data_IF_820028198101
#
_entry.id   IF_820028198101
#
_cell.length_a   1.000
_cell.length_b   1.000
_cell.length_c   1.000
_cell.angle_alpha   90.00
_cell.angle_beta   90.00
_cell.angle_gamma   90.00
#
_symmetry.space_group_name_H-M   'P 1'
#
loop_
_entity.id
_entity.type
_entity.pdbx_description
1 polymer ?
#
# COMPACT_ATOMS: atom_id res chain seq x y z
N UNK A 1 0.17 18.54 43.04
CA UNK A 1 0.37 20.55 42.33
C UNK A 1 1.12 19.47 40.81
N UNK A 2 2.25 18.62 41.17
CA UNK A 2 2.50 17.95 39.26
C UNK A 2 1.36 17.43 38.56
N UNK A 3 0.81 17.02 38.97
CA UNK A 3 -0.60 16.11 38.49
C UNK A 3 -1.35 16.89 37.61
N UNK A 4 -1.17 17.84 38.09
CA UNK A 4 -2.45 19.09 37.70
C UNK A 4 -1.37 19.96 36.41
N UNK A 5 0.11 20.13 36.89
CA UNK A 5 0.46 21.05 35.67
C UNK A 5 0.22 20.16 34.49
N UNK A 6 1.05 17.97 34.74
CA UNK A 6 0.79 17.93 33.74
C UNK A 6 0.02 17.85 32.78
N UNK A 7 -1.60 17.76 33.18
CA UNK A 7 -2.40 17.78 32.68
C UNK A 7 -3.24 19.02 31.70
N UNK A 8 -2.47 20.47 32.09
CA UNK A 8 -2.50 21.35 31.81
C UNK A 8 -1.52 21.63 30.77
N UNK A 9 -0.09 20.74 30.64
CA UNK A 9 0.58 20.75 29.61
C UNK A 9 -0.03 19.58 28.34
N UNK A 10 -0.44 18.73 28.57
CA UNK A 10 -1.25 17.79 27.53
C UNK A 10 -2.64 18.53 26.87
N UNK A 11 -3.32 19.57 27.86
CA UNK A 11 -4.29 19.92 26.89
C UNK A 11 -3.97 21.49 26.52
N UNK A 12 -2.69 21.91 26.34
CA UNK A 12 -2.38 23.13 26.01
C UNK A 12 -2.52 23.06 24.07
N UNK A 13 -2.07 21.91 23.22
CA UNK A 13 -2.31 22.02 22.21
C UNK A 13 -3.36 22.05 21.96
N UNK A 14 -4.28 21.25 22.41
CA UNK A 14 -5.69 21.76 21.98
C UNK A 14 -6.91 23.16 22.33
N UNK A 15 -5.86 23.97 22.68
CA UNK A 15 -6.30 25.04 23.18
C UNK A 15 -5.72 26.49 21.78
N UNK A 16 -5.06 25.68 21.09
CA UNK A 16 -4.70 26.47 19.87
C UNK A 16 -5.69 27.02 19.18
N UNK A 17 -6.24 28.26 18.35
CA UNK A 17 -6.87 28.43 17.97
C UNK A 17 -6.12 27.96 16.75
N UNK A 18 -6.57 26.80 16.26
CA UNK A 18 -6.68 26.48 14.81
C UNK A 18 -7.31 27.45 13.88
N UNK A 19 -6.27 28.28 13.39
CA UNK A 19 -7.01 29.32 11.88
C UNK A 19 -6.94 28.18 10.85
N UNK A 20 -7.74 27.54 11.21
CA UNK A 20 -8.43 26.69 9.75
C UNK A 20 -8.94 27.75 8.71
N UNK A 21 -7.43 27.46 7.52
CA UNK A 21 -8.11 28.41 6.02
C UNK A 21 -9.07 27.81 5.42
N UNK A 22 -10.05 28.20 5.17
CA UNK A 22 -11.08 27.02 4.60
C UNK A 22 -10.80 26.71 3.06
N UNK A 23 -9.60 25.94 3.36
CA UNK A 23 -9.39 25.18 1.78
C UNK A 23 -10.09 23.79 1.99
N UNK A 24 -11.01 23.86 0.74
CA UNK A 24 -11.23 22.60 0.75
C UNK A 24 -10.53 21.23 0.71
N UNK A 25 -10.17 20.35 1.41
CA UNK A 25 -9.41 19.65 1.79
C UNK A 25 -9.89 18.55 0.25
N UNK A 26 -8.62 18.43 -0.86
CA UNK A 26 -8.68 17.45 -1.71
C UNK A 26 -8.41 15.93 -1.13
N UNK A 27 -9.39 15.58 -1.34
CA UNK A 27 -8.89 13.89 -1.16
C UNK A 27 -7.96 13.52 -2.04
N UNK A 28 -6.81 13.33 -1.73
CA UNK A 28 -6.34 12.38 -3.12
C UNK A 28 -5.23 11.59 -2.36
N UNK A 29 -4.66 10.55 -3.07
CA UNK A 29 -3.54 8.97 -3.01
C UNK A 29 -2.65 9.30 -3.82
N UNK A 30 -2.21 8.74 -3.12
CA UNK A 30 -0.60 8.12 -4.33
C UNK A 30 -1.43 6.99 -4.85
N UNK A 31 -1.94 7.57 -5.96
CA UNK A 31 -3.26 6.60 -7.00
C UNK A 31 -2.15 5.71 -7.78
N UNK A 32 -2.57 4.45 -7.69
CA UNK A 32 -1.59 3.55 -8.78
C UNK A 32 -1.90 1.58 -7.77
N UNK A 33 -0.79 0.97 -8.05
CA UNK A 33 -0.87 -0.20 -7.54
C UNK A 33 -0.17 -0.86 -6.69
N UNK A 34 -0.25 -1.34 -5.66
CA UNK A 34 0.74 -1.08 -4.52
C UNK A 34 0.51 -2.75 -3.96
N UNK A 35 1.44 -3.52 -3.11
CA UNK A 35 1.67 -4.72 -2.66
C UNK A 35 1.41 -4.56 -1.54
N UNK A 36 0.20 -4.80 -0.94
CA UNK A 36 0.48 -4.71 0.84
C UNK A 36 0.14 -6.32 1.28
N UNK A 37 0.75 -7.25 1.79
CA UNK A 37 0.70 -8.49 2.25
C UNK A 37 1.10 -7.87 3.73
N UNK A 38 -0.47 -8.12 4.52
CA UNK A 38 -0.15 -8.32 5.68
C UNK A 38 0.18 -9.75 6.81
N UNK A 39 -0.11 -10.46 5.76
CA UNK A 39 -0.13 -11.79 6.22
C UNK A 39 1.44 -12.52 6.02
N UNK A 40 1.86 -12.15 4.99
CA UNK A 40 2.90 -12.90 4.01
C UNK A 40 4.37 -11.76 4.15
N UNK A 41 5.68 -12.53 4.60
CA UNK A 41 6.16 -11.40 4.53
C UNK A 41 7.01 -12.20 3.44
N UNK A 42 7.32 -11.14 2.00
CA UNK A 42 8.00 -11.88 1.04
C UNK A 42 9.76 -11.46 0.56
N UNK A 43 10.10 -11.91 0.55
CA UNK A 43 12.08 -11.42 0.07
C UNK A 43 12.12 -11.73 -1.22
N UNK A 44 12.52 -10.55 -1.70
CA UNK A 44 12.84 -10.66 -3.57
C UNK A 44 14.12 -10.27 -3.81
N UNK A 45 14.97 -10.18 -4.45
CA UNK A 45 16.15 -9.65 -5.10
C UNK A 45 15.64 -8.60 -6.27
N UNK A 46 14.55 -8.66 -6.78
CA UNK A 46 13.93 -8.23 -8.24
C UNK A 46 12.73 -7.44 -8.15
N UNK A 47 12.41 -6.34 -8.17
CA UNK A 47 11.43 -5.66 -7.81
C UNK A 47 11.02 -5.05 -9.45
N UNK A 48 9.43 -4.84 -10.18
CA UNK A 48 9.62 -3.97 -11.45
C UNK A 48 7.72 -3.60 -11.73
N UNK A 49 8.00 -2.21 -11.51
CA UNK A 49 6.70 -1.83 -11.73
C UNK A 49 6.78 -1.58 -13.29
N UNK A 50 5.75 -1.86 -14.26
CA UNK A 50 4.76 -1.73 -15.16
C UNK A 50 4.10 -0.82 -15.89
N UNK A 51 3.81 0.12 -16.85
CA UNK A 51 2.71 0.92 -17.13
C UNK A 51 2.75 1.36 -18.25
N UNK A 52 1.50 1.15 -19.06
CA UNK A 52 1.74 1.78 -20.66
C UNK A 52 0.72 2.60 -20.85
N UNK A 53 1.26 3.86 -21.00
CA UNK A 53 0.48 5.28 -21.12
C UNK A 53 -0.31 5.45 -22.15
N UNK A 54 -1.64 5.43 -22.23
CA UNK A 54 -2.29 6.16 -24.00
C UNK A 54 -2.47 7.53 -23.98
N UNK A 55 -2.71 7.86 -22.61
CA UNK A 55 -3.55 9.35 -22.39
C UNK A 55 -2.82 10.20 -21.15
N UNK A 56 -2.48 10.89 -21.16
CA UNK A 56 -1.61 11.66 -19.67
C UNK A 56 -2.21 12.96 -20.04
N UNK A 57 -2.75 13.64 -19.02
CA UNK A 57 -2.55 15.03 -19.10
C UNK A 57 -2.55 15.76 -17.68
N UNK A 58 -1.50 16.44 -17.08
CA UNK A 58 -0.80 16.74 -16.33
C UNK A 58 -1.27 18.27 -15.78
N UNK A 59 -2.08 18.44 -14.56
CA UNK A 59 -2.41 19.77 -14.43
C UNK A 59 -1.89 20.80 -13.53
N UNK A 60 -2.18 21.11 -12.37
CA UNK A 60 -1.56 22.29 -11.39
C UNK A 60 -0.98 20.96 -10.45
N UNK A 61 0.51 21.41 -9.85
CA UNK A 61 0.59 20.94 -8.50
C UNK A 61 0.40 21.52 -7.12
N UNK A 62 0.22 21.50 -5.85
CA UNK A 62 0.19 22.23 -4.57
C UNK A 62 1.01 21.01 -3.69
N UNK A 63 1.63 21.92 -2.82
CA UNK A 63 2.34 21.58 -1.58
C UNK A 63 1.34 21.27 -0.74
N UNK A 64 1.27 20.44 0.46
CA UNK A 64 0.83 19.94 1.71
C UNK A 64 -0.37 21.42 2.46
N UNK A 65 0.54 22.23 2.26
CA UNK A 65 0.01 23.78 2.77
C UNK A 65 -1.31 23.96 1.95
N UNK A 66 -1.62 23.72 0.85
CA UNK A 66 -2.30 24.22 -0.28
C UNK A 66 -1.52 25.39 -1.00
N UNK A 67 0.03 26.02 -0.93
CA UNK A 67 0.70 26.29 -1.59
C UNK A 67 0.80 26.07 -3.27
N UNK A 68 1.07 26.90 -4.32
CA UNK A 68 1.06 26.29 -5.76
C UNK A 68 2.43 25.86 -5.76
N UNK A 69 2.85 24.91 -6.32
CA UNK A 69 4.33 24.52 -6.46
C UNK A 69 4.57 24.85 -8.11
N UNK A 70 3.44 23.73 -9.19
CA UNK A 70 4.03 23.86 -10.29
C UNK A 70 2.68 23.58 -11.07
N UNK A 71 2.80 23.48 -12.53
CA UNK A 71 2.13 23.15 -13.35
C UNK A 71 2.34 22.36 -14.71
N UNK A 72 1.66 21.04 -15.38
CA UNK A 72 2.21 19.97 -16.37
C UNK A 72 3.46 19.07 -15.43
N UNK A 73 3.89 18.97 -14.34
CA UNK A 73 5.04 17.90 -13.27
C UNK A 73 4.40 16.85 -12.61
N UNK A 74 4.28 15.79 -12.80
CA UNK A 74 4.03 14.95 -11.94
C UNK A 74 4.94 13.70 -12.07
N UNK A 75 5.17 12.77 -10.78
CA UNK A 75 5.43 11.46 -10.53
C UNK A 75 5.19 10.16 -10.70
N UNK A 76 5.92 9.09 -11.74
CA UNK A 76 5.58 8.05 -11.12
C UNK A 76 6.27 6.97 -10.39
N UNK A 77 6.15 6.62 -9.38
CA UNK A 77 7.18 5.92 -8.89
C UNK A 77 7.12 4.47 -8.37
N UNK A 78 7.97 3.77 -8.41
CA UNK A 78 7.92 2.43 -7.67
C UNK A 78 9.35 2.58 -6.49
N UNK A 79 8.13 2.20 -5.44
CA UNK A 79 9.17 2.30 -4.06
C UNK A 79 9.18 0.87 -3.76
N UNK A 80 10.34 0.50 -2.85
CA UNK A 80 10.28 -0.76 -2.23
C UNK A 80 11.10 -0.39 -1.04
N UNK A 81 10.82 -1.61 0.14
CA UNK A 81 11.53 -1.50 1.49
C UNK A 81 12.60 -2.44 1.16
N UNK A 82 13.93 -2.12 1.62
CA UNK A 82 15.01 -2.97 1.99
C UNK A 82 15.34 -2.89 3.37
N UNK A 83 15.07 -4.76 3.77
CA UNK A 83 15.54 -4.96 4.95
C UNK A 83 14.84 -3.88 6.27
N UNK A 84 13.37 -4.08 5.65
CA UNK A 84 12.48 -2.99 6.48
C UNK A 84 13.18 -1.30 6.72
N UNK A 85 14.32 -0.93 6.29
CA UNK A 85 15.55 -0.19 6.79
C UNK A 85 15.24 0.98 6.13
N UNK A 86 15.42 0.42 4.68
CA UNK A 86 15.80 1.53 3.42
C UNK A 86 14.74 1.46 2.47
N UNK A 87 14.21 2.79 2.50
CA UNK A 87 13.13 3.37 1.65
C UNK A 87 13.72 3.88 0.36
N UNK A 88 13.59 2.55 -0.39
CA UNK A 88 13.76 3.16 -2.33
C UNK A 88 12.87 3.54 -3.33
N UNK A 89 13.22 4.41 -3.97
CA UNK A 89 12.38 4.97 -4.84
C UNK A 89 13.02 5.21 -6.21
N UNK A 90 12.36 4.61 -6.96
CA UNK A 90 12.72 4.89 -8.85
C UNK A 90 11.94 5.08 -9.31
N UNK A 91 12.13 6.66 -9.62
CA UNK A 91 11.23 7.79 -10.02
C UNK A 91 11.32 8.22 -11.37
N UNK A 92 10.26 7.92 -12.10
CA UNK A 92 10.28 8.95 -13.78
C UNK A 92 9.29 10.08 -13.07
N UNK A 93 9.94 11.45 -13.40
CA UNK A 93 9.28 12.64 -13.67
C UNK A 93 9.03 13.02 -15.15
N UNK A 94 7.67 13.02 -15.05
CA UNK A 94 6.81 13.48 -16.27
C UNK A 94 6.85 15.40 -16.48
N UNK A 95 7.39 15.92 -17.05
CA UNK A 95 7.31 17.21 -17.54
C UNK A 95 6.47 17.27 -18.95
N UNK A 96 5.24 17.79 -18.75
CA UNK A 96 4.21 18.00 -20.26
C UNK A 96 4.90 19.19 -20.85
N UNK A 97 5.19 19.22 -22.24
CA UNK A 97 5.10 20.39 -23.08
C UNK A 97 4.00 20.69 -24.10
N UNK A 98 3.85 19.79 -24.31
CA UNK A 98 2.53 19.50 -25.04
C UNK A 98 1.56 18.62 -24.65
N UNK A 99 0.18 18.44 -25.47
CA UNK A 99 -0.61 17.21 -25.12
C UNK A 99 -0.45 16.22 -25.56
N UNK A 100 0.73 15.57 -26.51
CA UNK A 100 1.39 14.22 -26.64
C UNK A 100 2.44 14.17 -26.31
N UNK A 101 3.49 15.33 -25.84
CA UNK A 101 4.98 15.37 -25.91
C UNK A 101 5.51 15.71 -24.16
N UNK A 102 6.25 14.89 -23.81
CA UNK A 102 6.94 14.96 -22.19
C UNK A 102 8.23 14.77 -22.21
N UNK A 103 9.04 15.92 -21.39
CA UNK A 103 10.25 15.59 -20.84
C UNK A 103 9.95 14.75 -19.71
N UNK A 104 10.64 13.15 -19.61
CA UNK A 104 10.74 12.55 -18.33
C UNK A 104 12.19 12.43 -17.88
N UNK A 105 12.16 12.57 -16.50
CA UNK A 105 13.53 12.59 -15.87
C UNK A 105 14.04 11.88 -14.97
N UNK A 106 14.60 10.51 -14.78
CA UNK A 106 14.80 9.91 -13.71
C UNK A 106 15.47 10.44 -13.02
N UNK A 107 14.91 9.75 -11.32
CA UNK A 107 15.50 10.37 -10.08
C UNK A 107 14.93 8.79 -9.73
N UNK A 108 16.09 9.06 -8.61
CA UNK A 108 16.58 8.15 -6.85
C UNK A 108 16.38 8.73 -5.80
N UNK A 109 15.54 8.40 -5.40
CA UNK A 109 15.46 8.84 -3.34
C UNK A 109 16.14 7.29 -2.71
N UNK A 110 17.04 7.49 -2.28
CA UNK A 110 17.50 6.33 -0.87
C UNK A 110 17.37 6.50 0.42
N UNK A 111 16.43 6.28 1.09
CA UNK A 111 16.57 6.93 2.39
C UNK A 111 17.36 5.74 3.82
N UNK A 112 17.84 6.18 4.62
CA UNK A 112 17.90 5.28 5.40
C UNK A 112 16.99 5.68 6.91
N UNK A 113 15.86 4.48 7.40
CA UNK A 113 14.97 5.52 8.18
C UNK A 113 15.82 4.96 9.38
N UNK A 114 16.71 4.19 9.74
CA UNK A 114 17.71 4.61 10.59
C UNK A 114 18.50 5.34 11.47
N UNK A 115 18.67 6.57 10.52
CA UNK A 115 19.08 7.20 10.82
C UNK A 115 19.72 8.20 9.47
N UNK A 116 21.45 9.09 9.69
CA UNK A 116 22.15 9.40 8.28
C UNK A 116 22.73 8.27 8.09
N UNK A 117 23.28 8.70 7.10
CA UNK A 117 24.19 7.61 6.15
C UNK A 117 25.45 7.81 6.68
N UNK A 118 26.30 6.98 7.29
CA UNK A 118 27.79 6.89 7.44
C UNK A 118 29.04 6.82 6.09
N UNK A 119 29.60 7.90 6.03
CA UNK A 119 30.43 7.13 4.55
C UNK A 119 30.17 7.16 3.52
N UNK A 120 28.93 8.17 3.57
CA UNK A 120 28.49 8.42 2.18
C UNK A 120 28.75 9.55 1.75
N UNK A 121 28.95 9.50 0.05
CA UNK A 121 29.23 11.23 -0.10
C UNK A 121 28.15 11.01 -0.68
N UNK A 122 28.14 12.48 -0.55
CA UNK A 122 26.48 12.96 -1.18
C UNK A 122 25.14 12.89 -0.30
N UNK A 123 25.00 12.43 0.43
CA UNK A 123 23.91 12.00 1.23
C UNK A 123 23.59 13.58 2.21
N UNK A 124 22.50 13.69 2.21
CA UNK A 124 21.68 14.58 3.02
C UNK A 124 21.41 14.30 4.45
N UNK A 125 21.00 15.21 5.01
CA UNK A 125 20.18 14.62 6.05
C UNK A 125 19.27 15.53 6.24
N UNK A 126 17.92 14.84 6.64
CA UNK A 126 16.57 15.44 6.47
C UNK A 126 16.06 15.09 7.46
N UNK A 127 14.81 15.77 8.42
CA UNK A 127 14.58 15.69 10.25
C UNK A 127 15.28 14.15 10.87
N UNK A 128 16.52 14.35 10.62
CA UNK A 128 17.80 12.83 11.19
C UNK A 128 17.31 11.70 10.78
N UNK A 129 16.97 11.48 9.03
CA UNK A 129 17.32 10.87 8.35
C UNK A 129 18.25 10.72 7.59
N UNK A 130 18.74 9.56 6.66
CA UNK A 130 19.69 9.69 5.76
C UNK A 130 19.36 9.56 4.39
N UNK A 131 19.82 10.75 3.26
CA UNK A 131 18.66 10.52 2.53
C UNK A 131 20.01 10.28 0.94
N UNK A 132 19.95 9.76 -0.10
CA UNK A 132 21.09 9.93 -1.22
C UNK A 132 19.78 10.27 -2.34
N UNK A 133 20.27 11.20 -2.90
CA UNK A 133 19.38 11.25 -3.93
C UNK A 133 19.84 11.78 -5.43
N UNK A 134 19.97 11.28 -6.69
CA UNK A 134 20.30 11.00 -7.71
C UNK A 134 19.58 11.42 -8.67
N UNK A 135 19.92 12.69 -9.48
CA UNK A 135 19.28 12.63 -10.95
C UNK A 135 19.70 12.30 -11.94
N UNK A 136 19.01 11.34 -12.48
CA UNK A 136 19.37 10.15 -13.86
C UNK A 136 19.41 10.69 -15.30
N UNK A 137 19.29 10.07 -16.24
CA UNK A 137 18.94 10.81 -17.69
C UNK A 137 17.49 11.30 -18.18
N UNK A 138 17.87 12.44 -18.82
CA UNK A 138 16.09 13.00 -19.13
C UNK A 138 15.56 12.41 -20.76
N UNK A 139 14.82 12.17 -21.00
CA UNK A 139 14.18 11.76 -22.21
C UNK A 139 13.33 12.33 -22.55
N UNK A 140 13.18 12.53 -24.05
CA UNK A 140 11.84 13.36 -24.83
C UNK A 140 11.04 12.06 -25.39
N UNK A 141 9.85 11.96 -24.82
CA UNK A 141 8.93 11.08 -25.41
C UNK A 141 7.49 11.43 -25.66
N UNK A 142 6.65 10.38 -26.38
CA UNK A 142 6.13 10.88 -26.87
C UNK A 142 4.69 10.07 -26.83
N UNK A 143 3.42 10.53 -26.30
CA UNK A 143 2.55 9.18 -26.13
C UNK A 143 1.70 8.67 -27.66
N UNK A 144 1.38 7.32 -27.77
CA UNK A 144 1.48 6.16 -26.27
C UNK A 144 3.09 6.16 -25.77
N UNK A 145 3.38 5.42 -24.55
CA UNK A 145 4.45 5.25 -24.22
C UNK A 145 4.34 4.52 -23.34
N UNK A 146 5.51 3.00 -23.45
CA UNK A 146 5.78 2.01 -22.52
C UNK A 146 6.78 2.48 -21.79
N UNK A 147 6.45 2.33 -20.21
CA UNK A 147 7.65 2.32 -19.08
C UNK A 147 7.61 1.43 -18.19
N UNK A 148 8.78 0.58 -18.11
CA UNK A 148 9.15 -0.24 -17.07
C UNK A 148 10.08 0.70 -16.18
N UNK A 149 9.96 0.70 -15.09
CA UNK A 149 10.64 1.09 -13.19
C UNK A 149 10.77 0.03 -12.75
N UNK A 150 12.72 -0.30 -12.70
CA UNK A 150 13.00 -1.71 -11.97
C UNK A 150 14.24 -1.77 -10.63
N UNK A 151 13.83 -2.13 -9.87
CA UNK A 151 15.29 -2.24 -8.63
C UNK A 151 15.78 -3.71 -8.45
N UNK A 152 17.12 -3.96 -8.60
CA UNK A 152 17.09 -5.19 -8.46
C UNK A 152 18.67 -5.00 -7.52
N UNK A 153 19.02 -6.32 -6.56
CA UNK A 153 19.67 -6.44 -5.19
C UNK A 153 20.75 -7.55 -6.18
N UNK A 154 21.81 -6.87 -6.98
CA UNK A 154 22.97 -8.27 -7.26
C UNK A 154 24.38 -7.89 -6.50
N UNK A 155 24.77 -9.10 -6.56
CA UNK A 155 26.29 -8.70 -5.73
C UNK A 155 26.27 -7.60 -5.21
N UNK A 156 25.68 -7.64 -4.27
CA UNK A 156 25.74 -6.56 -3.11
C UNK A 156 25.76 -4.93 -3.14
N UNK A 157 24.94 -4.94 -4.62
CA UNK A 157 24.65 -3.61 -5.15
C UNK A 157 23.26 -3.59 -5.39
N UNK A 158 22.80 -2.62 -4.98
CA UNK A 158 21.28 -1.85 -5.53
C UNK A 158 21.69 -1.06 -6.53
N UNK A 159 20.35 -1.51 -7.37
CA UNK A 159 20.53 -1.22 -8.91
C UNK A 159 19.27 -0.18 -9.40
N UNK A 160 19.19 0.76 -9.97
CA UNK A 160 17.84 1.57 -10.37
C UNK A 160 18.15 1.54 -11.67
N UNK A 161 16.82 0.92 -12.55
CA UNK A 161 17.09 0.84 -14.23
C UNK A 161 15.68 1.04 -14.44
N UNK A 162 15.45 0.96 -15.90
CA UNK A 162 14.45 1.67 -16.76
C UNK A 162 14.54 0.68 -17.88
N UNK A 163 13.39 0.77 -18.67
CA UNK A 163 13.08 0.70 -20.22
C UNK A 163 11.89 1.76 -20.47
N UNK A 164 12.49 2.29 -21.26
CA UNK A 164 11.44 3.11 -21.86
C UNK A 164 11.31 3.42 -23.48
N UNK A 165 9.85 2.71 -23.85
CA UNK A 165 10.01 2.44 -25.21
C UNK A 165 10.69 1.14 -25.45
N UNK A 166 11.26 0.56 -25.42
CA UNK A 166 12.50 -0.25 -25.49
C UNK A 166 14.25 0.36 -25.39
N UNK A 167 14.13 1.55 -24.87
CA UNK A 167 15.39 1.56 -24.57
C UNK A 167 15.63 1.65 -23.00
N UNK A 168 16.80 0.73 -22.29
CA UNK A 168 16.67 0.30 -21.01
C UNK A 168 17.88 0.64 -20.85
N UNK A 169 18.72 0.48 -19.36
CA UNK A 169 19.63 0.79 -18.77
C UNK A 169 19.39 0.50 -17.42
N UNK A 170 20.62 0.22 -16.40
CA UNK A 170 21.30 0.28 -15.40
C UNK A 170 21.75 1.97 -15.28
N UNK A 171 21.20 3.17 -14.73
CA UNK A 171 21.22 4.25 -14.25
C UNK A 171 21.88 5.18 -12.98
N UNK A 172 21.61 4.63 -11.92
CA UNK A 172 22.01 4.58 -10.72
C UNK A 172 22.48 2.88 -9.97
N UNK A 173 23.53 3.04 -9.02
CA UNK A 173 23.70 1.83 -8.60
C UNK A 173 23.86 2.05 -7.04
N UNK A 174 23.91 1.67 -5.89
CA UNK A 174 24.32 1.71 -4.31
C UNK A 174 25.42 0.54 -3.85
N UNK A 175 26.11 0.67 -3.01
CA UNK A 175 26.19 -0.24 -2.39
C UNK A 175 25.56 -0.78 -1.22
N UNK A 176 24.99 -2.05 -1.30
CA UNK A 176 23.85 -2.43 -0.51
C UNK A 176 23.83 -4.00 -0.78
N UNK A 177 23.48 -4.47 0.80
CA UNK A 177 23.67 -5.83 0.97
C UNK A 177 22.37 -6.02 1.64
N UNK A 178 20.98 -6.69 1.06
CA UNK A 178 19.74 -7.11 1.63
C UNK A 178 18.87 -7.70 0.87
N UNK A 179 17.46 -7.98 0.62
CA UNK A 179 16.55 -8.16 -0.27
C UNK A 179 15.31 -6.89 0.03
N UNK A 180 14.78 -6.71 -1.21
CA UNK A 180 13.81 -6.31 -0.68
C UNK A 180 12.27 -6.91 -0.14
N UNK A 181 12.05 -6.55 0.56
CA UNK A 181 10.70 -6.81 1.86
C UNK A 181 9.58 -6.22 0.97
N UNK A 182 8.45 -7.05 0.86
CA UNK A 182 6.98 -7.10 0.91
C UNK A 182 6.43 -7.41 2.06
N UNK A 183 5.61 -6.88 2.82
CA UNK A 183 5.13 -7.19 3.37
C UNK A 183 5.74 -6.79 4.79
N UNK A 184 4.91 -7.23 6.23
CA UNK A 184 5.48 -6.30 7.37
C UNK A 184 5.54 -5.29 7.78
N UNK A 185 6.00 -4.88 8.36
CA UNK A 185 6.72 -3.13 9.10
C UNK A 185 7.72 -2.59 9.49
N UNK A 186 7.34 -1.61 8.40
CA UNK A 186 9.16 -0.86 8.97
C UNK A 186 9.32 -0.04 10.27
N UNK A 187 10.78 0.40 9.82
CA UNK A 187 10.99 1.07 10.96
C UNK A 187 10.45 2.22 11.69
N UNK A 188 9.85 2.95 10.58
CA UNK A 188 8.85 3.97 10.80
C UNK A 188 7.26 3.58 10.98
N UNK A 189 7.27 2.06 11.48
CA UNK A 189 5.53 2.11 11.94
C UNK A 189 4.71 1.88 10.63
N UNK A 190 5.22 2.27 8.74
CA UNK A 190 4.62 2.66 7.74
C UNK A 190 4.78 0.42 7.68
N UNK A 191 3.69 0.27 6.43
CA UNK A 191 3.76 -1.37 5.92
C UNK A 191 4.81 -1.08 4.79
N UNK A 192 5.34 -2.59 4.64
CA UNK A 192 6.56 -2.63 3.67
C UNK A 192 5.52 -3.04 2.40
N UNK A 193 5.26 -2.00 1.31
CA UNK A 193 4.89 -2.11 0.30
C UNK A 193 5.33 -1.92 -0.89
N UNK A 194 5.23 -2.87 -1.74
CA UNK A 194 6.05 -2.42 -3.15
C UNK A 194 4.98 -1.82 -3.99
N UNK A 195 5.24 -1.37 -4.67
CA UNK A 195 4.44 0.34 -5.25
C UNK A 195 4.66 1.01 -6.42
N UNK A 196 3.48 1.26 -7.63
CA UNK A 196 3.98 1.60 -8.20
C UNK A 196 2.90 2.86 -8.67
N UNK A 197 2.70 3.94 -7.74
CA UNK A 197 2.10 4.87 -7.99
C UNK A 197 2.43 6.49 -9.05
N UNK A 198 1.59 7.31 -9.05
CA UNK A 198 1.16 8.39 -9.34
C UNK A 198 1.30 9.23 -7.81
N UNK A 199 2.32 10.62 -7.98
CA UNK A 199 2.20 11.61 -7.06
C UNK A 199 2.53 12.78 -7.63
N UNK A 200 2.63 13.70 -6.85
CA UNK A 200 2.66 14.89 -7.49
C UNK A 200 4.39 15.22 -7.13
N UNK A 201 5.23 16.33 -8.19
CA UNK A 201 6.45 16.63 -8.54
C UNK A 201 7.51 16.30 -7.73
N UNK A 202 7.13 16.11 -5.99
CA UNK A 202 7.79 15.93 -4.97
C UNK A 202 7.41 16.96 -3.37
N UNK A 203 7.89 16.37 -2.46
CA UNK A 203 7.44 17.32 -1.61
C UNK A 203 6.27 17.02 -0.45
N UNK A 204 5.52 16.03 -0.75
CA UNK A 204 4.41 15.45 -0.54
C UNK A 204 3.27 16.41 -1.17
N UNK A 205 3.72 17.00 -2.08
CA UNK A 205 2.92 17.40 -3.53
C UNK A 205 1.56 16.58 -3.72
N UNK A 206 0.73 17.26 -3.93
CA UNK A 206 -0.77 16.58 -4.93
C UNK A 206 -0.97 17.10 -6.31
N UNK A 207 -0.95 16.45 -6.97
CA UNK A 207 -0.84 16.51 -8.54
C UNK A 207 -2.37 16.47 -9.21
N UNK A 208 -3.05 17.58 -9.94
CA UNK A 208 -4.33 17.60 -10.61
C UNK A 208 -4.02 16.68 -11.84
N UNK A 209 -3.94 15.80 -11.97
CA UNK A 209 -3.71 15.12 -13.68
C UNK A 209 -4.99 14.38 -14.08
N UNK A 210 -4.93 13.64 -15.63
CA UNK A 210 -5.94 12.80 -15.93
C UNK A 210 -5.01 11.53 -16.51
N UNK A 211 -4.94 10.27 -16.72
CA UNK A 211 -4.51 9.55 -17.04
C UNK A 211 -5.34 8.19 -17.72
N UNK A 212 -4.85 7.69 -18.72
CA UNK A 212 -5.35 6.59 -19.58
C UNK A 212 -4.06 5.46 -19.64
N UNK A 213 -3.97 4.54 -18.62
CA UNK A 213 -3.09 3.88 -18.95
C UNK A 213 -3.47 1.84 -17.95
N UNK A 214 -2.63 1.10 -18.75
CA UNK A 214 -2.48 -0.27 -17.95
C UNK A 214 -1.53 -0.51 -17.15
N UNK A 215 -1.32 -0.77 -15.98
CA UNK A 215 -0.14 -0.92 -15.36
C UNK A 215 -0.02 -2.12 -14.66
N UNK A 216 1.35 -3.11 -14.03
CA UNK A 216 1.29 -4.22 -13.65
C UNK A 216 2.41 -3.61 -12.57
N UNK A 217 2.28 -4.59 -11.22
CA UNK A 217 3.68 -4.97 -10.49
C UNK A 217 4.02 -6.20 -10.05
N UNK A 218 5.51 -6.51 -10.13
CA UNK A 218 6.14 -7.76 -10.08
C UNK A 218 7.22 -7.83 -9.30
N UNK A 219 7.48 -8.76 -8.86
CA UNK A 219 8.71 -9.10 -8.25
C UNK A 219 9.25 -10.39 -8.67
N UNK A 220 10.51 -10.85 -8.07
CA UNK A 220 11.07 -12.35 -8.70
C UNK A 220 10.72 -13.18 -7.41
N UNK A 221 9.95 -14.61 -7.60
CA UNK A 221 9.86 -15.46 -6.36
C UNK A 221 10.47 -16.21 -6.29
N UNK A 222 12.18 -16.03 -6.95
CA UNK A 222 12.91 -17.16 -7.05
C UNK A 222 13.15 -18.10 -8.17
N UNK A 223 12.13 -18.25 -8.89
CA UNK A 223 11.96 -19.17 -10.11
C UNK A 223 11.66 -18.12 -11.68
N UNK A 224 10.38 -17.18 -11.51
CA UNK A 224 9.87 -16.39 -12.07
C UNK A 224 9.65 -15.25 -11.54
N UNK A 225 9.14 -14.17 -12.71
CA UNK A 225 8.80 -13.05 -12.28
C UNK A 225 7.62 -12.94 -12.21
N UNK A 226 6.64 -12.76 -11.03
CA UNK A 226 5.37 -13.14 -10.52
C UNK A 226 4.99 -11.65 -10.30
N UNK A 227 3.57 -11.81 -10.88
CA UNK A 227 2.69 -10.31 -9.82
C UNK A 227 2.30 -10.84 -8.73
N UNK A 228 2.41 -9.61 -8.08
CA UNK A 228 2.52 -9.09 -6.48
C UNK A 228 0.84 -10.09 -5.85
N UNK A 229 1.05 -10.65 -4.91
CA UNK A 229 -0.12 -11.24 -4.55
C UNK A 229 -1.17 -10.90 -3.92
N UNK A 230 -0.96 -9.40 -3.68
CA UNK A 230 -2.32 -8.62 -2.91
C UNK A 230 -1.55 -7.05 -3.79
N UNK A 231 -2.97 -6.50 -4.24
CA UNK A 231 -3.03 -5.92 -4.27
C UNK A 231 -3.73 -4.98 -4.05
N UNK A 232 -3.39 -3.18 -4.13
CA UNK A 232 -4.66 -2.36 -3.62
C UNK A 232 -4.55 -0.91 -4.49
N UNK A 233 -5.04 -0.34 -3.98
CA UNK A 233 -5.41 1.08 -5.71
C UNK A 233 -4.47 2.38 -5.18
N UNK A 234 -3.80 2.20 -4.21
CA UNK A 234 -3.23 3.07 -3.72
C UNK A 234 -1.43 2.96 -2.96
N UNK A 235 -1.13 3.31 -2.85
CA UNK A 235 0.26 3.48 -1.94
C UNK A 235 0.33 3.88 -0.66
N UNK A 236 1.71 3.48 0.26
CA UNK A 236 0.72 3.59 1.86
C UNK A 236 1.93 4.19 2.43
N UNK A 237 3.36 4.70 1.59
CA UNK A 237 4.53 5.06 1.98
C UNK A 237 4.76 6.08 1.26
N UNK A 238 3.98 7.19 0.33
CA UNK A 238 4.70 7.63 -0.76
C UNK A 238 3.60 8.57 0.02
N UNK A 239 4.32 10.17 0.27
CA UNK A 239 3.69 11.42 0.63
C UNK A 239 3.18 11.96 -0.60
N UNK A 240 3.65 11.51 -1.49
CA UNK A 240 3.25 12.60 -2.65
C UNK A 240 1.56 11.58 -3.13
N UNK A 241 0.73 12.96 -3.74
CA UNK A 241 -0.78 12.31 -3.94
C UNK A 241 -1.17 12.45 -5.34
N UNK A 242 -2.15 12.28 -6.28
CA UNK A 242 -2.44 12.15 -7.87
C UNK A 242 -3.93 12.43 -7.15
N UNK A 243 -4.46 13.52 -8.08
CA UNK A 243 -5.81 13.74 -7.78
C UNK A 243 -6.47 13.60 -9.35
N UNK A 244 -7.58 12.74 -9.89
CA UNK A 244 -7.83 12.83 -11.02
C UNK A 244 -7.83 11.46 -11.70
N UNK A 245 -6.65 10.45 -11.23
CA UNK A 245 -6.69 9.09 -11.28
C UNK A 245 -7.48 8.55 -11.18
N UNK A 246 -8.66 7.52 -11.34
CA UNK A 246 -8.88 6.31 -10.70
C UNK A 246 -8.39 4.94 -11.16
N UNK A 247 -8.21 4.35 -10.09
CA UNK A 247 -7.63 3.20 -10.45
C UNK A 247 -8.32 1.50 -9.85
N UNK A 248 -8.37 0.66 -10.45
CA UNK A 248 -9.56 -0.37 -10.70
C UNK A 248 -9.08 -2.24 -11.46
N UNK A 249 -8.97 -2.65 -11.12
CA UNK A 249 -8.99 -4.03 -11.67
C UNK A 249 -9.91 -4.37 -12.51
N UNK A 250 -9.23 -5.39 -13.99
CA UNK A 250 -10.08 -6.13 -14.75
C UNK A 250 -9.59 -7.52 -14.61
N UNK A 251 -10.24 -8.48 -14.64
CA UNK A 251 -10.25 -10.08 -14.73
C UNK A 251 -10.90 -10.53 -15.89
N UNK A 252 -9.76 -10.43 -16.86
CA UNK A 252 -9.83 -11.29 -18.18
C UNK A 252 -9.66 -12.43 -18.10
N UNK A 253 -9.18 -13.28 -17.04
CA UNK A 253 -9.23 -14.42 -16.45
C UNK A 253 -8.81 -14.31 -14.63
N UNK A 254 -10.06 -15.12 -14.26
CA UNK A 254 -9.61 -15.43 -12.55
C UNK A 254 -7.84 -15.41 -11.93
N UNK A 255 -6.90 -15.38 -13.02
CA UNK A 255 -5.42 -15.43 -12.64
C UNK A 255 -4.46 -14.52 -14.13
N UNK A 256 -5.45 -13.85 -14.40
CA UNK A 256 -4.73 -12.59 -14.52
C UNK A 256 -5.10 -11.43 -14.94
N UNK A 257 -4.80 -10.66 -13.43
CA UNK A 257 -5.53 -9.47 -13.19
C UNK A 257 -4.60 -8.32 -14.04
N UNK A 258 -5.11 -7.41 -14.60
CA UNK A 258 -5.29 -6.33 -14.92
C UNK A 258 -5.26 -5.31 -14.40
N UNK A 259 -4.57 -3.89 -14.28
CA UNK A 259 -4.72 -2.86 -13.26
C UNK A 259 -5.07 -1.76 -14.44
N UNK A 260 -6.35 -1.06 -14.62
CA UNK A 260 -6.47 -0.24 -15.19
C UNK A 260 -6.68 1.19 -14.48
N UNK A 261 -5.82 2.34 -15.25
CA UNK A 261 -5.87 3.70 -14.54
C UNK A 261 -6.39 4.73 -15.49
N UNK A 262 -7.82 5.36 -14.95
CA UNK A 262 -8.94 6.21 -15.69
C UNK A 262 -8.80 7.47 -15.43
N UNK A 263 -9.40 8.45 -15.65
CA UNK A 263 -9.63 9.46 -15.26
C UNK A 263 -10.90 9.08 -14.27
N UNK A 264 -10.97 9.79 -12.85
CA UNK A 264 -11.65 9.79 -11.69
C UNK A 264 -11.07 10.14 -10.38
N UNK A 265 -12.00 10.15 -9.52
CA UNK A 265 -11.44 9.91 -7.93
C UNK A 265 -11.10 8.72 -7.79
N UNK A 266 -9.95 7.97 -7.14
CA UNK A 266 -9.83 7.26 -6.54
C UNK A 266 -9.95 7.25 -5.16
N UNK A 267 -10.54 5.82 -4.37
CA UNK A 267 -11.05 5.44 -3.54
C UNK A 267 -10.24 4.18 -3.22
N UNK A 268 -9.29 4.16 -2.16
CA UNK A 268 -8.57 3.38 -1.37
C UNK A 268 -9.38 1.91 -1.42
N UNK A 269 -9.42 0.65 -2.57
CA UNK A 269 -9.82 -0.28 -2.63
C UNK A 269 -8.92 -1.51 -3.07
N UNK A 270 -9.08 -2.44 -2.54
CA UNK A 270 -8.31 -3.75 -2.87
C UNK A 270 -8.78 -3.79 -4.41
N UNK A 271 -7.36 -4.51 -5.23
CA UNK A 271 -7.55 -4.70 -6.86
C UNK A 271 -7.70 -6.07 -6.93
N UNK A 272 -7.05 -6.78 -5.98
CA UNK A 272 -7.18 -8.23 -5.07
C UNK A 272 -6.54 -9.05 -4.39
N UNK A 273 -5.94 -9.67 -3.70
CA UNK A 273 -6.84 -11.24 -3.75
C UNK A 273 -8.37 -11.09 -3.61
N UNK A 274 -8.53 -12.11 -4.25
CA UNK A 274 -9.62 -12.58 -3.55
C UNK A 274 -9.09 -14.19 -2.85
N UNK A 275 -9.94 -13.73 -1.41
CA UNK A 275 -9.96 -14.70 -0.42
C UNK A 275 -10.19 -16.01 0.13
N UNK A 276 -9.64 -17.25 -0.70
CA UNK A 276 -10.31 -18.54 -0.41
C UNK A 276 -10.79 -19.12 1.09
N UNK A 277 -11.40 -19.92 0.98
CA UNK A 277 -11.98 -20.40 2.06
C UNK A 277 -11.47 -21.65 2.82
N UNK A 278 -10.87 -21.70 3.55
CA UNK A 278 -9.96 -23.47 4.13
C UNK A 278 -10.74 -23.99 4.98
N UNK A 279 -11.40 -25.15 4.91
CA UNK A 279 -12.07 -25.87 5.69
C UNK A 279 -11.13 -27.44 5.93
N UNK A 280 -11.22 -27.77 7.42
CA UNK A 280 -10.42 -28.44 7.67
C UNK A 280 -10.88 -29.85 8.69
N UNK A 281 -11.16 -31.32 8.09
CA UNK A 281 -11.91 -32.10 8.65
C UNK A 281 -10.40 -32.87 9.02
N UNK A 282 -10.84 -33.68 10.12
CA UNK A 282 -10.12 -34.70 10.89
C UNK A 282 -10.03 -35.60 11.24
N UNK A 283 -10.09 -37.23 10.72
CA UNK A 283 -10.13 -38.39 11.38
C UNK A 283 -8.73 -38.82 12.00
N UNK A 284 -9.02 -40.10 12.43
CA UNK A 284 -7.97 -40.95 13.46
C UNK A 284 -6.74 -40.85 12.99
N UNK A 285 -6.43 -40.50 11.72
CA UNK A 285 -5.46 -41.05 10.83
C UNK A 285 -5.15 -39.97 9.75
N UNK A 286 -5.76 -39.01 9.33
CA UNK A 286 -5.78 -38.10 7.67
C UNK A 286 -6.46 -36.83 8.34
N UNK A 287 -5.92 -36.27 7.75
CA UNK A 287 -6.30 -34.46 8.03
C UNK A 287 -6.76 -34.11 6.50
N UNK A 288 -8.06 -33.27 6.47
CA UNK A 288 -8.31 -33.75 4.70
C UNK A 288 -8.81 -31.80 4.83
N UNK A 289 -7.85 -30.94 4.23
CA UNK A 289 -8.09 -29.35 3.99
C UNK A 289 -8.82 -29.46 2.62
N UNK A 290 -9.50 -28.59 2.69
CA UNK A 290 -10.72 -28.70 1.58
C UNK A 290 -10.44 -26.93 1.14
N UNK A 291 -10.03 -26.94 0.21
CA UNK A 291 -9.80 -25.06 -0.56
C UNK A 291 -10.83 -24.47 -1.50
N UNK A 292 -12.06 -23.77 -1.23
CA UNK A 292 -12.59 -23.46 -2.14
C UNK A 292 -12.78 -21.60 -2.31
N UNK A 293 -12.81 -21.54 -3.38
CA UNK A 293 -14.06 -19.70 -3.48
C UNK A 293 -15.22 -19.92 -3.84
N UNK A 294 -16.09 -18.95 -3.70
CA UNK A 294 -17.26 -18.88 -3.71
C UNK A 294 -18.22 -19.91 -4.09
N UNK A 295 -17.56 -21.18 -3.59
CA UNK A 295 -17.89 -22.63 -2.75
C UNK A 295 -17.28 -23.14 -4.50
N UNK A 296 -16.62 -22.93 -4.94
CA UNK A 296 -15.74 -23.77 -5.93
C UNK A 296 -14.39 -24.37 -5.83
N UNK A 297 -14.84 -25.38 -5.97
CA UNK A 297 -12.97 -26.04 -5.56
C UNK A 297 -11.96 -25.46 -5.96
N UNK A 298 -10.98 -25.11 -5.32
CA UNK A 298 -9.80 -24.70 -6.09
C UNK A 298 -8.80 -26.38 -6.10
N UNK A 299 -8.18 -26.27 -6.91
CA UNK A 299 -7.43 -27.35 -7.32
C UNK A 299 -5.96 -27.22 -8.04
N UNK A 300 -4.98 -28.02 -7.94
CA UNK A 300 -3.57 -28.30 -7.87
C UNK A 300 -2.62 -26.83 -7.05
N UNK A 301 -3.49 -26.37 -6.18
CA UNK A 301 -3.23 -25.51 -4.46
C UNK A 301 -2.53 -26.30 -4.00
N UNK A 302 -0.38 -25.77 -3.31
CA UNK A 302 -0.48 -26.34 -2.62
C UNK A 302 -0.37 -26.13 -1.03
N UNK A 303 -0.53 -26.93 -0.36
CA UNK A 303 -1.40 -26.78 1.19
C UNK A 303 -0.18 -27.23 2.05
N UNK A 304 0.13 -26.52 3.52
CA UNK A 304 1.08 -26.97 4.28
C UNK A 304 0.35 -26.69 5.83
N UNK A 305 1.38 -28.18 6.09
CA UNK A 305 0.95 -28.30 7.39
C UNK A 305 2.44 -28.01 8.38
N UNK A 306 2.32 -27.14 9.43
CA UNK A 306 3.15 -26.92 10.24
C UNK A 306 2.79 -27.49 11.84
N UNK A 307 3.61 -27.66 12.57
CA UNK A 307 3.68 -28.62 13.93
C UNK A 307 4.59 -28.11 14.64
N UNK A 308 4.45 -28.69 16.23
CA UNK A 308 5.38 -28.04 17.13
C UNK A 308 5.75 -26.56 17.50
N UNK A 309 6.56 -26.14 18.48
CA UNK A 309 6.85 -25.11 19.21
C UNK A 309 8.44 -24.89 19.23
N UNK A 310 8.54 -23.70 18.05
CA UNK A 310 8.20 -23.14 17.24
C UNK A 310 7.79 -23.44 16.34
N UNK A 311 6.27 -23.39 15.63
CA UNK A 311 5.67 -23.61 14.10
C UNK A 311 7.08 -23.80 13.25
N UNK A 312 6.98 -25.02 12.75
CA UNK A 312 7.35 -25.25 11.20
C UNK A 312 7.05 -26.02 10.43
N UNK A 313 6.99 -26.25 9.21
CA UNK A 313 6.64 -26.80 7.83
C UNK A 313 7.06 -28.44 8.54
N UNK A 314 6.26 -29.43 8.43
CA UNK A 314 6.54 -30.74 8.52
C UNK A 314 5.91 -31.61 7.47
N UNK A 315 4.95 -31.20 6.74
CA UNK A 315 4.67 -31.36 5.36
C UNK A 315 4.11 -30.48 4.29
N UNK A 316 3.46 -30.74 3.31
CA UNK A 316 2.60 -30.06 2.39
C UNK A 316 1.65 -31.08 1.45
N UNK A 317 1.09 -30.96 0.90
CA UNK A 317 0.17 -32.10 -0.34
C UNK A 317 -0.75 -30.74 -1.13
N UNK A 318 -0.69 -31.46 -2.07
CA UNK A 318 -1.86 -30.74 -3.58
C UNK A 318 -3.03 -30.53 -3.43
N UNK A 319 -4.04 -30.19 -3.85
CA UNK A 319 -5.59 -30.13 -3.84
C UNK A 319 -5.73 -30.61 -5.18
N UNK A 320 -6.39 -31.42 -5.03
CA UNK A 320 -7.18 -32.65 -6.01
C UNK A 320 -8.11 -31.72 -6.69
N UNK A 321 -8.94 -32.64 -7.44
CA UNK A 321 -10.19 -31.91 -8.36
C UNK A 321 -11.43 -31.51 -7.52
N UNK A 322 -11.63 -31.88 -6.57
CA UNK A 322 -12.39 -31.45 -5.17
C UNK A 322 -11.91 -30.57 -4.49
N UNK A 323 -10.56 -30.05 -4.76
CA UNK A 323 -10.09 -29.14 -3.89
C UNK A 323 -9.23 -29.47 -2.49
N UNK A 324 -9.37 -30.47 -2.29
CA UNK A 324 -8.56 -31.48 -1.07
C UNK A 324 -7.43 -31.67 -1.30
N UNK A 325 -6.69 -31.45 -0.30
CA UNK A 325 -5.20 -31.52 0.05
C UNK A 325 -5.59 -32.85 1.04
N UNK A 326 -4.64 -34.01 1.32
CA UNK A 326 -4.87 -35.06 2.67
C UNK A 326 -3.61 -34.98 3.20
N UNK A 327 -3.85 -34.70 4.72
CA UNK A 327 -2.21 -34.88 5.17
C UNK A 327 -2.41 -36.38 6.34
N UNK A 328 -1.54 -36.99 6.53
CA UNK A 328 -1.36 -37.70 7.08
C UNK A 328 -1.50 -36.87 8.82
N UNK A 329 -2.52 -37.47 9.98
CA UNK A 329 -2.30 -37.23 11.31
C UNK A 329 -1.43 -37.89 12.51
N UNK A 330 -0.62 -37.64 12.89
CA UNK A 330 0.45 -38.05 13.92
C UNK A 330 0.19 -37.69 15.39
N UNK A 331 -1.14 -37.59 15.80
CA UNK A 331 -1.29 -36.92 16.96
C UNK A 331 -0.55 -35.72 17.42
N UNK A 332 -1.21 -34.91 16.45
CA UNK A 332 -0.01 -33.42 17.29
C UNK A 332 -0.72 -32.90 17.67
N UNK A 333 -0.18 -32.55 19.30
CA UNK A 333 -0.86 -31.40 20.38
C UNK A 333 -1.29 -29.96 19.64
N UNK A 334 -1.39 -29.86 18.40
CA UNK A 334 -2.10 -28.36 17.85
C UNK A 334 -1.38 -28.83 16.39
N UNK A 335 -1.91 -28.31 15.53
CA UNK A 335 -1.21 -27.88 14.08
C UNK A 335 -2.16 -26.53 13.35
N UNK A 336 -1.14 -26.18 12.76
CA UNK A 336 -2.05 -24.77 11.65
C UNK A 336 -1.62 -25.84 9.85
N UNK A 337 -2.45 -25.38 9.42
CA UNK A 337 -2.77 -25.58 8.03
C UNK A 337 -3.12 -24.57 7.72
N UNK A 338 -2.41 -24.15 6.41
CA UNK A 338 -2.47 -22.48 5.76
C UNK A 338 -1.81 -23.03 4.03
N UNK A 339 -2.81 -22.28 3.25
CA UNK A 339 -2.33 -21.90 1.31
C UNK A 339 -1.76 -20.75 1.90
N UNK A 340 -0.13 -19.90 1.15
CA UNK A 340 0.39 -19.32 1.28
C UNK A 340 -0.09 -18.42 0.54
N UNK A 341 -1.71 -18.76 -0.22
CA UNK A 341 -1.82 -17.73 -1.45
C UNK A 341 -0.68 -18.05 -2.71
N UNK A 342 -1.35 -17.10 -3.81
CA UNK A 342 -0.47 -17.10 -5.12
C UNK A 342 -1.24 -15.30 -5.53
N UNK A 343 -0.77 -15.35 -6.60
CA UNK A 343 -0.45 -13.81 -7.94
C UNK A 343 -2.18 -13.19 -7.84
N UNK A 344 -3.14 -13.80 -7.43
CA UNK A 344 -4.50 -14.00 -7.51
C UNK A 344 -5.38 -14.18 -5.90
N UNK A 345 -4.64 -15.20 -5.31
CA UNK A 345 -5.38 -15.62 -4.03
C UNK A 345 -4.73 -15.57 -3.07
N UNK A 346 -5.49 -14.64 -1.98
CA UNK A 346 -4.48 -14.26 -0.68
C UNK A 346 -4.54 -15.48 0.06
N UNK A 347 -3.32 -15.39 1.07
CA UNK A 347 -3.15 -16.86 1.76
C UNK A 347 -4.00 -16.78 3.09
N UNK A 348 -4.68 -17.86 3.32
CA UNK A 348 -5.59 -18.13 4.29
C UNK A 348 -4.89 -19.36 5.31
N UNK A 349 -5.10 -19.52 7.05
CA UNK A 349 -4.86 -20.10 7.63
C UNK A 349 -5.66 -20.90 8.44
N UNK A 350 -5.64 -22.00 8.91
CA UNK A 350 -6.45 -22.72 9.75
C UNK A 350 -5.76 -23.32 11.09
N UNK A 351 -6.68 -22.94 12.27
CA UNK A 351 -5.36 -23.35 13.62
C UNK A 351 -6.36 -24.38 14.60
N UNK A 352 -5.81 -25.69 14.16
CA UNK A 352 -6.32 -26.76 15.26
C UNK A 352 -6.75 -26.57 16.44
N UNK A 353 -6.28 -25.54 17.15
CA UNK A 353 -6.24 -25.48 18.22
C UNK A 353 -7.77 -24.53 18.81
N UNK A 354 -8.76 -24.48 19.48
CA UNK A 354 -9.92 -23.67 20.01
C UNK A 354 -9.61 -22.37 20.37
N UNK A 355 -8.32 -22.30 21.42
CA UNK A 355 -7.95 -21.22 21.67
C UNK A 355 -7.49 -19.98 20.88
N UNK A 356 -6.23 -20.60 19.74
CA UNK A 356 -5.76 -20.09 18.49
C UNK A 356 -7.03 -19.91 17.22
N UNK A 357 -8.17 -20.44 17.33
CA UNK A 357 -9.26 -20.80 16.33
C UNK A 357 -10.25 -19.11 16.96
N UNK A 358 -10.42 -18.93 18.80
CA UNK A 358 -11.06 -18.03 19.27
C UNK A 358 -10.58 -16.57 18.65
N UNK A 359 -8.73 -16.74 18.96
CA UNK A 359 -8.22 -15.48 18.72
C UNK A 359 -8.18 -14.92 17.40
N UNK A 360 -7.83 -16.55 16.80
CA UNK A 360 -8.32 -15.66 14.90
C UNK A 360 -9.59 -15.19 15.10
N UNK A 361 -11.01 -15.87 14.95
CA UNK A 361 -12.11 -15.49 14.61
C UNK A 361 -12.19 -14.05 15.55
N UNK A 362 -11.67 -13.75 16.69
CA UNK A 362 -12.02 -12.56 17.26
C UNK A 362 -11.54 -11.29 16.38
N UNK A 363 -9.91 -11.29 15.99
CA UNK A 363 -9.03 -10.76 15.08
C UNK A 363 -9.87 -10.60 13.80
N UNK A 364 -10.34 -11.24 12.95
CA UNK A 364 -11.06 -11.45 11.50
C UNK A 364 -12.49 -10.51 12.01
N UNK A 365 -13.00 -10.98 13.07
CA UNK A 365 -14.05 -10.24 13.82
C UNK A 365 -13.50 -8.75 14.06
N UNK A 366 -12.96 -8.13 14.38
CA UNK A 366 -12.40 -6.23 14.16
C UNK A 366 -11.92 -6.24 13.16
N UNK A 367 -11.27 -6.87 12.07
CA UNK A 367 -11.26 -6.55 11.26
C UNK A 367 -12.09 -6.52 10.15
N UNK A 368 -13.13 -7.21 10.23
CA UNK A 368 -14.66 -7.04 9.22
C UNK A 368 -14.90 -5.70 10.32
N UNK A 369 -15.50 -5.82 11.30
CA UNK A 369 -15.74 -4.28 12.19
C UNK A 369 -15.40 -3.17 11.43
N UNK A 370 -14.04 -3.33 11.55
CA UNK A 370 -13.09 -1.81 10.95
C UNK A 370 -13.51 -1.16 9.60
N UNK A 371 -13.35 -2.81 8.69
CA UNK A 371 -14.02 -2.60 6.97
C UNK A 371 -15.59 -1.79 7.00
N UNK A 372 -16.23 -2.73 7.85
CA UNK A 372 -17.36 -1.88 7.91
C UNK A 372 -17.56 -0.72 8.27
N UNK A 373 -17.00 -0.17 9.52
CA UNK A 373 -17.23 1.46 9.55
C UNK A 373 -16.45 1.99 8.58
N UNK A 374 -15.12 1.83 7.84
CA UNK A 374 -14.80 2.60 6.59
C UNK A 374 -15.53 2.30 5.52
N UNK A 375 -16.35 1.28 5.31
CA UNK A 375 -17.21 1.44 4.12
C UNK A 375 -18.11 2.39 5.05
N UNK A 376 -18.89 2.19 5.85
CA UNK A 376 -19.60 3.39 6.47
C UNK A 376 -19.13 4.60 6.36
N UNK A 377 -18.33 5.41 7.17
CA UNK A 377 -17.60 6.38 6.76
C UNK A 377 -17.46 6.80 5.34
N UNK A 378 -16.96 5.77 4.39
CA UNK A 378 -17.53 6.10 3.01
C UNK A 378 -18.61 6.66 2.58
N UNK A 379 -19.26 5.76 2.84
CA UNK A 379 -20.83 6.12 2.33
C UNK A 379 -21.21 7.20 2.95
N UNK A 380 -21.32 7.91 4.07
CA UNK A 380 -21.79 8.91 4.72
C UNK A 380 -21.07 10.06 4.12
N UNK A 381 -19.76 10.18 3.62
CA UNK A 381 -18.80 10.98 2.90
C UNK A 381 -19.48 11.53 1.24
N UNK A 382 -19.96 10.11 0.74
CA UNK A 382 -20.75 10.64 -0.73
C UNK A 382 -21.99 10.53 -0.32
N UNK A 383 -22.44 10.54 0.97
CA UNK A 383 -23.69 11.22 0.76
C UNK A 383 -24.00 12.46 1.54
N UNK A 384 -22.76 12.45 2.08
CA UNK A 384 -22.57 14.26 2.21
C UNK A 384 -22.11 14.95 0.81
N UNK A 385 -21.36 14.95 -0.22
CA UNK A 385 -20.45 14.92 -1.44
C UNK A 385 -21.95 15.67 -2.02
N UNK A 386 -22.96 14.49 -2.44
CA UNK A 386 -24.19 14.47 -2.84
C UNK A 386 -25.03 15.57 -2.27
N UNK A 387 -25.37 16.09 -1.15
CA UNK A 387 -26.13 16.62 -0.44
C UNK A 387 -25.69 18.13 -0.93
N UNK A 388 -24.36 18.29 -1.04
CA UNK A 388 -23.68 19.33 -1.16
C UNK A 388 -23.92 20.06 -2.74
N UNK A 389 -23.40 18.65 -3.55
CA UNK A 389 -23.29 19.00 -5.13
C UNK A 389 -24.96 18.95 -5.55
N UNK A 390 -26.14 19.11 -5.05
CA UNK A 390 -27.58 18.32 -5.60
C UNK A 390 -28.18 20.51 -5.03
N UNK A 391 -27.30 20.35 -3.84
CA UNK A 391 -27.79 22.04 -3.64
C UNK A 391 -27.47 23.28 -4.42
N UNK A 392 -26.94 23.27 -5.09
CA UNK A 392 -26.20 24.01 -6.05
C UNK A 392 -26.80 24.56 -6.89
N UNK A 393 -27.71 23.85 -7.62
CA UNK A 393 -28.64 24.63 -8.27
C UNK A 393 -29.35 25.40 -7.58
N UNK A 394 -29.74 25.63 -6.88
CA UNK A 394 -30.77 26.95 -6.34
C UNK A 394 -30.21 28.04 -5.74
N UNK A 395 -29.93 29.14 -6.68
CA UNK A 395 -29.91 30.59 -6.71
C UNK A 395 -29.08 31.06 -5.51
N UNK A 396 -28.30 31.68 -5.75
CA UNK A 396 -27.26 32.84 -4.98
C UNK A 396 -28.01 33.93 -4.15
N UNK A 397 -28.52 33.35 -3.03
CA UNK A 397 -28.78 34.00 -1.67
C UNK A 397 -29.44 33.39 -1.08
N UNK A 398 -28.26 33.07 0.29
CA UNK A 398 -27.91 33.04 1.28
C UNK A 398 -27.02 32.35 1.90
N UNK A 399 -25.98 32.51 1.81
CA UNK A 399 -24.54 31.52 2.18
C UNK A 399 -24.27 33.14 3.53
N UNK A 400 -24.69 32.48 4.80
CA UNK A 400 -24.01 32.70 5.90
C UNK A 400 -24.81 32.04 7.27
N UNK A 401 -25.21 31.04 6.85
CA UNK A 401 -25.43 29.72 8.36
C UNK A 401 -25.45 28.40 8.14
N UNK A 402 -25.07 27.89 7.08
CA UNK A 402 -24.51 26.62 6.86
C UNK A 402 -22.83 26.43 6.80
N UNK A 403 -21.82 27.41 6.75
CA UNK A 403 -20.58 27.09 7.37
C UNK A 403 -20.16 26.69 8.30
N UNK A 404 -20.67 26.82 9.76
CA UNK A 404 -20.33 26.17 11.35
C UNK A 404 -20.35 24.90 11.16
N UNK A 405 -21.55 24.39 10.70
CA UNK A 405 -22.01 22.87 10.96
C UNK A 405 -20.75 22.04 10.16
N UNK A 406 -20.15 21.40 8.74
CA UNK A 406 -19.12 21.33 8.37
C UNK A 406 -18.73 20.94 8.92
N UNK A 407 -17.43 23.11 9.59
CA UNK A 407 -16.64 22.69 10.26
C UNK A 407 -16.64 21.42 11.73
N UNK A 408 -17.89 21.79 12.50
CA UNK A 408 -18.33 20.82 13.66
C UNK A 408 -17.96 19.71 13.08
N UNK A 409 -18.53 19.23 12.17
CA UNK A 409 -18.03 17.76 11.87
C UNK A 409 -16.68 17.25 11.51
N UNK A 410 -15.82 17.95 10.77
CA UNK A 410 -14.79 17.30 10.59
C UNK A 410 -13.78 17.38 11.67
N UNK A 411 -14.21 18.95 12.38
CA UNK A 411 -13.41 18.40 13.95
C UNK A 411 -13.47 17.28 14.47
N UNK A 412 -14.75 16.71 14.90
CA UNK A 412 -15.06 16.15 15.71
C UNK A 412 -14.74 14.54 14.66
N UNK A 413 -14.25 14.70 13.66
CA UNK A 413 -13.80 13.00 13.04
C UNK A 413 -12.30 13.06 13.19
N UNK A 414 -11.46 14.48 12.92
CA UNK A 414 -9.92 14.25 13.07
C UNK A 414 -10.15 13.83 14.92
N UNK A 415 -10.77 14.35 15.58
CA UNK A 415 -10.49 14.30 17.18
C UNK A 415 -11.07 12.38 17.63
N UNK A 416 -11.87 12.02 16.71
CA UNK A 416 -12.20 10.54 17.16
C UNK A 416 -11.28 9.75 16.34
N UNK A 417 -10.78 10.03 15.06
CA UNK A 417 -9.40 9.45 14.86
C UNK A 417 -8.25 9.57 15.42
N UNK A 418 -7.88 10.56 16.25
CA UNK A 418 -6.70 10.82 17.30
C UNK A 418 -6.44 9.91 18.54
N UNK A 419 -8.08 10.01 18.84
CA UNK A 419 -8.75 9.23 20.25
C UNK A 419 -8.45 7.71 19.91
N UNK A 420 -8.88 7.32 18.40
CA UNK A 420 -8.92 5.42 18.40
C UNK A 420 -7.53 4.93 18.58
N UNK A 421 -6.60 5.91 17.80
CA UNK A 421 -4.88 5.70 17.63
C UNK A 421 -4.37 5.67 18.86
N UNK A 422 -4.90 6.86 20.05
CA UNK A 422 -4.26 6.67 21.26
C UNK A 422 -4.80 5.58 21.70
N UNK A 423 -5.77 4.79 21.53
CA UNK A 423 -6.86 3.98 22.42
C UNK A 423 -6.02 2.50 21.78
N UNK A 424 -5.64 2.16 20.15
CA UNK A 424 -4.67 1.38 20.01
C UNK A 424 -3.51 1.42 20.26
N UNK A 425 -3.05 2.53 20.59
CA UNK A 425 -1.47 2.50 21.32
C UNK A 425 -1.60 2.07 22.82
N UNK A 426 -2.17 2.47 23.36
CA UNK A 426 -2.93 2.00 25.02
C UNK A 426 -2.63 0.35 25.20
N UNK A 427 -3.67 0.15 24.55
CA UNK A 427 -3.95 -1.38 24.17
C UNK A 427 -2.58 -2.45 24.02
N UNK A 428 -2.11 -1.77 22.95
CA UNK A 428 -0.60 -2.62 22.62
C UNK A 428 -0.16 -2.73 23.41
N UNK A 429 0.45 -1.08 24.04
CA UNK A 429 1.40 -1.35 25.24
C UNK A 429 1.02 -2.17 26.50
N UNK A 430 -0.64 -2.06 26.68
CA UNK A 430 -0.92 -2.32 27.64
C UNK A 430 -0.77 -4.20 27.84
N UNK A 431 -0.93 -4.70 26.33
CA UNK A 431 -0.89 -5.87 25.95
C UNK A 431 0.97 -6.35 25.90
N UNK A 432 1.62 -5.25 25.78
CA UNK A 432 3.45 -5.63 25.72
C UNK A 432 3.75 -6.06 27.09
N UNK A 433 3.14 -4.65 27.65
CA UNK A 433 3.73 -4.99 29.09
C UNK A 433 2.83 -6.49 30.10
N UNK A 434 2.30 -6.93 30.08
CA UNK A 434 1.15 -7.63 30.20
C UNK A 434 2.16 -9.18 29.71
N UNK A 435 3.09 -9.29 28.70
CA UNK A 435 3.60 -10.07 28.20
C UNK A 435 4.52 -10.52 28.36
N UNK A 436 5.43 -9.32 29.17
CA UNK A 436 7.24 -8.90 29.70
C UNK A 436 7.64 -9.26 28.15
N UNK A 437 7.46 -8.70 26.92
CA UNK A 437 8.17 -8.60 25.56
C UNK A 437 8.23 -7.27 25.03
#
# INVERSE_FOLDING_TARGET
MYKVILIIILLLPLLLPFTLSSQTSVFAFPSGISSYPLNTVIYTNFVLGQINITQLNIGSSYLPNGEYLTTGNASLQLNAMVLGKYWAQNVILFHQISSNTFYTTLIVNLWNLSGPFYNVTNSLNYQGLGVVCYQGPTFKVNLPISVSLFMAINNSTLEFGYDINGHRGIYFTFPMIGLFQLGGISLLGLPNDLELVWGGPGGGSIVYMNVTANSQLYYFDGKHLSIVPNAYSIGFDTAEAAYGVKVYSEFPTIFSPIVVESSGINLPSILWPISPQISVNQSKEKIYVRLELNNDSLPNQVVYIETGFPPSVTSQAVTNSSGIAVFDYENYSFYIVYFPGNYTLSSVYYYSSPILNSLSSKFQSYYQQLLGFLKSAQNSFQHGIKSVFSKGNATMTSITTTQTTTNQLNVNLYILIYILAFIIGMVISAILIRFKI
#
